data_IF_708625025212
#
_entry.id   IF_708625025212
#
_cell.length_a   1.000
_cell.length_b   1.000
_cell.length_c   1.000
_cell.angle_alpha   90.00
_cell.angle_beta   90.00
_cell.angle_gamma   90.00
#
_symmetry.space_group_name_H-M   'P 1'
#
loop_
_entity.id
_entity.type
_entity.pdbx_description
1 polymer ?
#
# COMPACT_ATOMS: atom_id res chain seq x y z
N UNK A 1 6.17 9.52 -8.42
CA UNK A 1 6.52 8.34 -7.73
C UNK A 1 7.42 8.46 -6.47
N UNK A 2 8.62 8.64 -6.44
CA UNK A 2 10.02 8.76 -5.14
C UNK A 2 9.37 9.04 -4.06
N UNK A 3 8.72 10.18 -4.39
CA UNK A 3 8.04 10.88 -2.76
C UNK A 3 6.42 9.71 -2.06
N UNK A 4 5.80 9.09 -3.20
CA UNK A 4 4.72 8.07 -2.56
C UNK A 4 5.66 6.94 -2.18
N UNK A 5 6.57 6.21 -3.23
CA UNK A 5 7.85 5.50 -2.22
C UNK A 5 8.34 5.57 -1.07
N UNK A 6 8.30 6.50 -0.76
CA UNK A 6 8.88 6.92 0.03
C UNK A 6 7.96 7.40 1.42
N UNK A 7 7.27 7.97 1.27
CA UNK A 7 5.88 7.98 2.40
C UNK A 7 5.34 6.35 2.68
N UNK A 8 5.31 6.36 1.75
CA UNK A 8 5.01 4.53 1.75
C UNK A 8 5.79 3.46 3.14
N UNK A 9 7.01 3.58 2.29
CA UNK A 9 8.10 3.13 3.60
C UNK A 9 8.42 4.21 4.64
N UNK A 10 8.30 5.18 5.10
CA UNK A 10 8.31 5.36 5.74
C UNK A 10 6.81 5.00 6.99
N UNK A 11 5.82 5.05 6.40
CA UNK A 11 4.47 4.28 6.58
C UNK A 11 4.62 2.81 7.34
N UNK A 12 5.02 1.95 6.35
CA UNK A 12 5.91 0.98 6.99
C UNK A 12 6.79 0.55 8.01
N UNK A 13 7.78 1.54 7.88
CA UNK A 13 8.58 1.50 9.26
C UNK A 13 7.94 1.51 10.74
N UNK A 14 7.01 2.98 10.39
CA UNK A 14 6.11 3.22 11.93
C UNK A 14 5.51 2.33 12.27
N UNK A 15 4.60 1.71 11.15
CA UNK A 15 3.23 0.61 11.45
C UNK A 15 3.52 -0.95 11.53
N UNK A 16 5.07 -1.10 11.08
CA UNK A 16 5.41 -2.64 10.77
C UNK A 16 3.95 -3.52 10.11
N UNK A 17 3.63 -2.97 9.08
CA UNK A 17 1.81 -3.73 8.80
C UNK A 17 2.74 -4.73 7.72
N UNK A 18 2.89 -6.02 8.72
CA UNK A 18 3.37 -7.14 7.95
C UNK A 18 1.89 -7.90 7.08
N UNK A 19 0.95 -7.39 7.21
CA UNK A 19 -0.55 -7.93 6.25
C UNK A 19 -0.38 -7.23 4.74
N UNK A 20 0.43 -5.76 4.43
CA UNK A 20 1.33 -5.67 3.72
C UNK A 20 0.24 -3.63 3.84
N UNK A 21 0.35 -3.23 2.69
CA UNK A 21 -0.25 -1.87 2.54
C UNK A 21 -0.84 -1.89 1.49
N UNK A 22 -2.43 -1.35 1.47
CA UNK A 22 -3.27 -1.27 0.54
C UNK A 22 -3.51 -0.04 -0.22
N UNK A 23 -3.12 -0.30 -1.31
CA UNK A 23 -3.83 1.48 -1.81
C UNK A 23 -4.94 1.18 -3.09
N UNK A 24 -5.71 1.87 -2.27
CA UNK A 24 -7.45 1.72 -2.68
C UNK A 24 -7.85 3.07 -3.37
N UNK A 25 -9.04 3.28 -3.89
CA UNK A 25 -9.47 4.24 -4.72
C UNK A 25 -9.40 4.50 -6.22
N UNK A 26 -9.89 5.56 -6.94
CA UNK A 26 -9.90 6.02 -8.33
C UNK A 26 -8.61 6.03 -8.30
N UNK A 27 -7.80 7.06 -8.00
CA UNK A 27 -6.52 7.68 -7.96
C UNK A 27 -5.29 6.23 -8.59
N UNK A 28 -5.64 5.94 -6.88
CA UNK A 28 -4.55 4.67 -7.24
C UNK A 28 -4.29 3.72 -8.13
N UNK A 29 -5.72 3.26 -8.54
CA UNK A 29 -6.03 2.79 -10.13
C UNK A 29 -5.79 3.26 -11.06
N UNK A 30 -6.23 4.56 -11.59
CA UNK A 30 -5.77 5.36 -12.23
C UNK A 30 -3.84 5.58 -12.42
N UNK A 31 -3.46 5.66 -11.36
CA UNK A 31 -1.77 5.84 -11.52
C UNK A 31 -1.01 3.83 -11.50
N UNK A 32 -1.61 3.18 -11.39
CA UNK A 32 -1.53 1.60 -11.40
C UNK A 32 -0.36 1.71 -12.93
N UNK A 33 -0.82 2.13 -13.84
CA UNK A 33 0.18 2.10 -14.93
C UNK A 33 1.17 2.69 -14.89
N UNK A 34 1.47 3.49 -14.19
CA UNK A 34 2.59 4.30 -14.19
C UNK A 34 3.78 3.90 -12.94
N UNK A 35 3.24 2.95 -12.49
CA UNK A 35 3.98 2.52 -11.37
C UNK A 35 5.17 1.63 -11.67
N UNK A 36 4.57 0.65 -12.55
CA UNK A 36 6.09 0.36 -12.68
C UNK A 36 7.49 1.09 -13.54
N UNK A 37 7.24 1.96 -14.68
CA UNK A 37 7.48 2.90 -15.43
C UNK A 37 8.10 3.93 -14.42
N UNK A 38 8.09 4.38 -13.43
CA UNK A 38 8.38 5.30 -12.51
C UNK A 38 8.77 4.62 -11.16
N UNK A 39 9.49 3.37 -11.16
CA UNK A 39 10.49 2.87 -10.81
C UNK A 39 9.69 2.94 -8.60
N UNK A 40 8.27 3.09 -8.26
CA UNK A 40 7.61 2.86 -7.16
C UNK A 40 8.62 1.72 -6.61
N UNK A 41 8.75 0.62 -6.98
CA UNK A 41 9.30 -0.33 -5.87
C UNK A 41 10.54 -0.18 -5.49
N UNK A 42 11.55 0.79 -6.56
CA UNK A 42 12.45 0.97 -6.15
C UNK A 42 13.00 2.30 -5.23
N UNK A 43 11.60 3.28 -5.17
CA UNK A 43 11.72 3.94 -4.50
C UNK A 43 10.81 3.37 -2.86
N UNK A 44 10.05 2.30 -2.82
CA UNK A 44 10.10 2.36 -1.61
C UNK A 44 10.94 1.13 -1.00
N UNK A 45 11.59 0.32 -1.60
CA UNK A 45 12.80 -0.72 -1.27
C UNK A 45 14.07 0.02 -1.28
N UNK A 46 13.65 1.65 -1.04
CA UNK A 46 15.34 1.82 -0.64
C UNK A 46 16.20 2.25 0.43
N UNK A 47 17.45 1.10 0.19
CA UNK A 47 17.66 0.71 1.84
C UNK A 47 17.72 2.24 2.92
N UNK A 48 17.45 1.44 3.91
CA UNK A 48 17.51 2.67 4.90
C UNK A 48 18.71 1.84 6.11
N UNK A 49 18.44 2.41 7.18
CA UNK A 49 19.22 2.12 8.46
C UNK A 49 18.59 0.80 9.24
N UNK A 50 17.57 -0.05 8.61
CA UNK A 50 16.59 -0.92 8.97
C UNK A 50 16.23 -2.00 7.81
N UNK A 51 16.63 -3.26 7.71
CA UNK A 51 16.64 -3.95 6.32
C UNK A 51 14.97 -4.50 6.62
N UNK A 52 14.08 -3.90 7.10
CA UNK A 52 12.64 -4.76 6.82
C UNK A 52 12.33 -4.25 5.61
N UNK A 53 12.26 -2.91 5.20
CA UNK A 53 11.69 -2.54 3.78
C UNK A 53 12.21 -3.61 2.75
N UNK A 54 12.85 -4.61 2.56
CA UNK A 54 13.76 -4.84 1.84
C UNK A 54 12.60 -6.70 1.32
N UNK A 55 12.05 -6.71 2.62
CA UNK A 55 11.38 -8.34 2.10
C UNK A 55 10.33 -8.61 2.94
N UNK A 56 9.94 -7.73 4.05
CA UNK A 56 8.69 -8.20 4.95
C UNK A 56 7.39 -7.34 4.97
N UNK A 57 7.34 -6.17 3.72
CA UNK A 57 6.37 -5.79 3.34
C UNK A 57 6.13 -5.83 1.78
N UNK A 58 4.97 -5.56 1.66
CA UNK A 58 4.38 -5.48 0.17
C UNK A 58 3.33 -4.51 0.35
N UNK A 59 3.18 -3.58 -1.17
CA UNK A 59 2.11 -2.77 -1.07
C UNK A 59 1.38 -3.39 -2.37
N UNK A 60 -0.05 -3.41 -2.46
CA UNK A 60 -0.84 -4.10 -3.60
C UNK A 60 -2.01 -2.99 -3.54
N UNK A 61 -2.25 -2.64 -4.85
CA UNK A 61 -3.23 -2.10 -5.50
C UNK A 61 -4.54 -3.32 -5.19
N UNK A 62 -5.90 -2.20 -4.81
CA UNK A 62 -7.23 -3.00 -4.73
C UNK A 62 -7.98 -2.26 -5.45
N UNK A 63 -8.44 -3.39 -6.63
CA UNK A 63 -9.18 -2.62 -7.97
C UNK A 63 -10.47 -3.02 -7.87
N UNK A 64 -11.31 -3.61 -6.58
CA UNK A 64 -12.34 -3.58 -6.32
C UNK A 64 -13.30 -2.06 -5.83
N UNK A 65 -13.95 -1.87 -7.10
CA UNK A 65 -14.68 -0.36 -6.62
C UNK A 65 -15.36 -0.89 -5.14
N UNK A 66 -16.00 -2.00 -5.11
CA UNK A 66 -16.82 -1.96 -3.90
C UNK A 66 -16.32 -2.33 -2.35
N UNK A 67 -15.32 -2.32 -2.50
CA UNK A 67 -14.50 -2.87 -1.39
C UNK A 67 -14.41 -2.10 -0.06
N UNK A 68 -15.03 -0.52 -0.39
CA UNK A 68 -15.41 0.54 0.97
C UNK A 68 -16.95 0.04 1.37
N UNK A 69 -17.83 -0.29 -0.05
CA UNK A 69 -18.94 -0.92 0.51
C UNK A 69 -19.42 -2.28 1.10
N UNK A 70 -18.15 -3.23 0.62
CA UNK A 70 -17.95 -4.76 1.69
C UNK A 70 -17.55 -4.75 3.07
N UNK A 71 -15.97 -3.66 3.16
CA UNK A 71 -16.02 -3.38 4.64
C UNK A 71 -16.98 -2.76 5.22
N UNK A 72 -18.01 -1.97 5.01
CA UNK A 72 -19.16 -1.42 5.49
C UNK A 72 -19.56 -2.44 5.97
N UNK A 73 -20.05 -3.50 4.94
CA UNK A 73 -21.05 -4.29 5.87
C UNK A 73 -20.45 -5.61 6.58
N UNK A 74 -19.06 -5.96 6.39
CA UNK A 74 -18.29 -6.59 6.78
C UNK A 74 -18.38 -6.30 8.46
N UNK A 75 -18.18 -4.74 8.91
CA UNK A 75 -18.44 -3.84 9.93
C UNK A 75 -19.39 -4.50 10.48
N UNK A 76 -20.37 -3.70 9.96
CA UNK A 76 -21.94 -4.28 10.16
C UNK A 76 -22.39 -5.92 10.68
N UNK A 77 -21.93 -6.74 10.09
CA UNK A 77 -22.23 -8.04 10.42
C UNK A 77 -21.14 -8.51 11.61
N UNK A 78 -19.98 -7.94 11.95
CA UNK A 78 -19.37 -8.03 12.84
C UNK A 78 -19.99 -7.44 13.91
N UNK A 79 -20.49 -6.36 13.86
CA UNK A 79 -21.57 -5.60 15.36
C UNK A 79 -21.98 -6.69 16.37
N UNK A 80 -22.11 -6.84 17.54
CA UNK A 80 -22.63 -7.87 18.19
C UNK A 80 -24.19 -7.56 18.63
#
# INVERSE_FOLDING_TARGET
MRELGQTLADLALVHLPYGGIFLIGGMSRAMTPSFASLNLTAAFRQARRVDLLLKDFSVTVVEDDYAALTGCAAYLHGLP
#
